data_IF_267218131145
#
_entry.id   IF_267218131145
#
_cell.length_a   1.000
_cell.length_b   1.000
_cell.length_c   1.000
_cell.angle_alpha   90.00
_cell.angle_beta   90.00
_cell.angle_gamma   90.00
#
_symmetry.space_group_name_H-M   'P 1'
#
loop_
_entity.id
_entity.type
_entity.pdbx_description
1 polymer ?
#
# COMPACT_ATOMS: atom_id res chain seq x y z
N UNK A 1 57.26 -5.76 25.57
CA UNK A 1 57.51 -7.24 25.46
C UNK A 1 57.92 -7.20 24.01
N UNK A 2 59.80 -7.03 23.89
CA UNK A 2 59.97 -7.14 22.75
C UNK A 2 61.07 -8.83 22.79
N UNK A 3 60.91 -9.63 21.61
CA UNK A 3 61.44 -10.79 21.89
C UNK A 3 63.23 -10.34 20.79
N UNK A 4 63.98 -10.97 21.43
CA UNK A 4 65.28 -10.53 20.55
C UNK A 4 65.91 -12.38 20.35
N UNK A 5 66.36 -12.49 19.50
CA UNK A 5 67.20 -13.55 19.12
C UNK A 5 68.28 -13.22 18.39
N UNK A 6 69.51 -13.64 19.54
CA UNK A 6 70.89 -13.89 18.84
C UNK A 6 71.05 -15.48 18.86
N UNK A 7 71.92 -15.46 17.71
CA UNK A 7 72.57 -16.83 16.94
C UNK A 7 73.77 -16.97 17.76
N UNK A 8 74.19 -18.46 18.39
CA UNK A 8 76.10 -19.11 17.59
C UNK A 8 75.58 -20.05 18.67
N UNK A 9 75.90 -21.07 18.01
CA UNK A 9 77.22 -21.94 18.44
C UNK A 9 77.95 -22.84 17.46
N UNK A 10 78.80 -22.54 17.17
CA UNK A 10 79.89 -23.18 16.34
C UNK A 10 80.41 -24.82 16.56
N UNK A 11 80.64 -25.76 15.25
CA UNK A 11 81.65 -26.78 16.04
C UNK A 11 82.81 -27.01 14.57
N UNK A 12 83.87 -26.37 15.17
CA UNK A 12 85.03 -26.45 14.11
C UNK A 12 86.03 -28.20 14.29
N UNK A 13 86.11 -28.66 13.23
CA UNK A 13 86.98 -29.75 12.94
C UNK A 13 87.81 -29.16 12.15
N UNK A 14 89.22 -29.34 12.02
CA UNK A 14 90.02 -29.70 10.81
C UNK A 14 90.64 -30.96 10.77
N UNK A 15 91.33 -31.08 9.22
CA UNK A 15 92.42 -32.07 8.88
C UNK A 15 91.82 -33.20 7.94
N UNK A 16 92.01 -33.24 6.46
CA UNK A 16 92.54 -34.31 6.11
C UNK A 16 92.46 -33.75 4.42
N UNK A 17 93.57 -34.20 3.55
CA UNK A 17 94.21 -34.69 2.64
C UNK A 17 93.76 -34.95 1.32
N UNK A 18 93.83 -34.38 0.09
CA UNK A 18 93.26 -34.63 -1.36
C UNK A 18 93.70 -36.48 -1.87
N UNK A 19 92.75 -36.96 -2.45
CA UNK A 19 93.22 -36.61 -3.83
C UNK A 19 92.15 -36.39 -4.64
N UNK A 20 92.63 -36.31 -6.14
CA UNK A 20 91.88 -35.91 -7.37
C UNK A 20 90.06 -36.65 -7.06
N UNK A 21 89.32 -36.25 -7.70
CA UNK A 21 88.32 -36.95 -8.91
C UNK A 21 87.88 -35.74 -9.49
N UNK A 22 87.66 -35.42 -10.96
CA UNK A 22 86.73 -35.13 -11.77
C UNK A 22 85.13 -35.37 -11.52
N UNK A 23 84.02 -34.44 -10.90
CA UNK A 23 82.61 -34.48 -11.33
C UNK A 23 82.00 -33.42 -11.98
N UNK A 24 82.74 -32.91 -12.65
CA UNK A 24 81.82 -31.92 -13.86
C UNK A 24 79.96 -31.85 -13.30
N UNK A 25 79.45 -30.64 -12.08
CA UNK A 25 78.53 -30.64 -11.73
C UNK A 25 77.73 -29.81 -12.89
N UNK A 26 76.91 -31.07 -13.79
CA UNK A 26 75.85 -30.30 -14.70
C UNK A 26 74.87 -28.85 -14.11
N UNK A 27 75.07 -27.62 -14.77
CA UNK A 27 74.85 -26.47 -14.68
C UNK A 27 72.79 -26.96 -15.08
N UNK A 28 72.26 -27.78 -14.37
CA UNK A 28 70.08 -27.55 -14.52
C UNK A 28 69.64 -27.56 -13.36
N UNK A 29 69.66 -26.52 -12.92
CA UNK A 29 69.29 -25.39 -11.84
C UNK A 29 68.22 -24.44 -12.42
N UNK A 30 68.50 -24.22 -13.86
CA UNK A 30 67.05 -22.81 -14.38
C UNK A 30 66.02 -23.94 -14.84
N UNK A 31 65.76 -25.28 -14.90
CA UNK A 31 64.46 -26.02 -15.26
C UNK A 31 63.55 -25.98 -14.51
N UNK A 32 64.01 -26.47 -13.26
CA UNK A 32 63.38 -26.81 -12.36
C UNK A 32 62.52 -25.70 -11.86
N UNK A 33 62.91 -24.50 -12.02
CA UNK A 33 62.06 -23.07 -11.53
C UNK A 33 61.38 -23.00 -12.60
N UNK A 34 61.68 -23.14 -13.99
CA UNK A 34 60.36 -23.03 -15.03
C UNK A 34 59.63 -24.40 -14.79
N UNK A 35 59.66 -25.44 -13.93
CA UNK A 35 58.49 -26.44 -13.78
C UNK A 35 57.69 -25.59 -12.44
N UNK A 36 58.47 -24.83 -11.48
CA UNK A 36 57.36 -24.33 -10.76
C UNK A 36 56.45 -23.16 -11.14
N UNK A 37 56.92 -22.11 -11.57
CA UNK A 37 56.69 -21.22 -12.69
C UNK A 37 55.21 -22.10 -13.24
N UNK A 38 55.14 -22.98 -14.03
CA UNK A 38 54.54 -23.59 -15.09
C UNK A 38 53.31 -24.15 -14.18
N UNK A 39 53.79 -25.01 -12.95
CA UNK A 39 52.90 -25.48 -11.88
C UNK A 39 52.00 -24.93 -11.14
N UNK A 40 52.48 -23.72 -10.75
CA UNK A 40 51.79 -22.21 -10.34
C UNK A 40 50.84 -21.90 -11.31
N UNK A 41 51.08 -21.71 -12.67
CA UNK A 41 50.25 -21.06 -13.40
C UNK A 41 49.09 -22.16 -13.87
N UNK A 42 49.49 -23.07 -14.35
CA UNK A 42 48.61 -24.33 -14.38
C UNK A 42 47.76 -24.23 -13.06
N UNK A 43 47.77 -24.30 -11.75
CA UNK A 43 47.10 -24.38 -10.66
C UNK A 43 46.46 -23.50 -10.46
N UNK A 44 46.93 -22.22 -10.67
CA UNK A 44 46.05 -20.70 -11.21
C UNK A 44 44.59 -20.55 -12.33
N UNK A 45 45.30 -21.22 -13.59
CA UNK A 45 44.38 -21.05 -14.07
C UNK A 45 43.07 -21.93 -14.01
N UNK A 46 44.09 -23.50 -13.50
CA UNK A 46 42.70 -24.63 -12.87
C UNK A 46 41.06 -23.68 -11.83
N UNK A 47 41.69 -22.80 -11.12
CA UNK A 47 41.09 -22.29 -10.07
C UNK A 47 40.55 -21.10 -10.80
N UNK A 48 40.68 -20.41 -12.01
CA UNK A 48 40.03 -19.23 -12.78
C UNK A 48 39.05 -19.86 -13.57
N UNK A 49 39.05 -21.22 -13.87
CA UNK A 49 38.17 -22.01 -14.68
C UNK A 49 36.90 -22.63 -13.79
N UNK A 50 37.49 -23.35 -12.58
CA UNK A 50 36.59 -23.88 -11.49
C UNK A 50 35.64 -22.55 -11.22
N UNK A 51 36.47 -21.43 -10.43
CA UNK A 51 35.60 -20.16 -10.43
C UNK A 51 34.63 -19.70 -11.35
N UNK A 52 34.99 -19.95 -12.76
CA UNK A 52 34.09 -19.41 -14.21
C UNK A 52 33.06 -20.26 -14.14
N UNK A 53 33.20 -21.86 -14.23
CA UNK A 53 32.38 -23.25 -14.06
C UNK A 53 31.41 -22.64 -12.89
N UNK A 54 31.87 -22.05 -11.63
CA UNK A 54 30.96 -21.91 -10.59
C UNK A 54 29.61 -20.56 -11.17
N UNK A 55 30.19 -19.46 -11.62
CA UNK A 55 29.25 -18.36 -11.52
C UNK A 55 28.56 -18.74 -12.97
N UNK A 56 29.01 -19.63 -13.32
CA UNK A 56 28.13 -19.73 -14.74
C UNK A 56 27.00 -20.71 -14.62
N UNK A 57 27.36 -21.76 -13.70
CA UNK A 57 26.26 -22.38 -12.67
C UNK A 57 25.20 -21.56 -11.77
N UNK A 58 25.66 -21.17 -11.52
CA UNK A 58 25.24 -19.84 -10.33
C UNK A 58 24.27 -18.78 -11.35
N UNK A 59 24.47 -18.30 -12.21
CA UNK A 59 23.86 -17.57 -13.04
C UNK A 59 22.88 -18.32 -14.01
N UNK A 60 23.33 -19.30 -14.32
CA UNK A 60 22.03 -20.32 -14.94
C UNK A 60 20.80 -20.48 -14.16
N UNK A 61 21.06 -21.52 -12.97
CA UNK A 61 20.63 -21.06 -11.92
C UNK A 61 19.75 -20.43 -11.62
N UNK A 62 20.27 -19.22 -11.26
CA UNK A 62 19.26 -17.70 -11.15
C UNK A 62 18.61 -17.28 -11.89
N UNK A 63 18.51 -17.49 -13.11
CA UNK A 63 18.39 -17.14 -14.49
C UNK A 63 16.54 -17.89 -14.52
N UNK A 64 17.26 -19.50 -14.13
CA UNK A 64 16.17 -20.47 -14.06
C UNK A 64 15.09 -20.37 -13.02
N UNK A 65 15.55 -19.63 -11.43
CA UNK A 65 14.72 -19.48 -10.84
C UNK A 65 13.78 -17.77 -10.94
N UNK A 66 14.45 -17.14 -11.69
CA UNK A 66 13.81 -15.61 -12.22
C UNK A 66 12.90 -15.75 -12.99
N UNK A 67 13.06 -16.75 -14.23
CA UNK A 67 11.73 -17.11 -14.99
C UNK A 67 10.61 -18.14 -14.26
N UNK A 68 10.94 -18.71 -13.40
CA UNK A 68 10.35 -19.58 -12.59
C UNK A 68 8.89 -18.88 -11.43
N UNK A 69 9.68 -17.46 -10.68
CA UNK A 69 8.76 -16.42 -10.02
C UNK A 69 8.18 -15.81 -11.28
N UNK A 70 8.72 -15.30 -11.90
CA UNK A 70 8.00 -14.81 -12.91
C UNK A 70 6.96 -15.58 -13.41
N UNK A 71 6.94 -16.76 -13.59
CA UNK A 71 6.13 -17.71 -14.31
C UNK A 71 4.99 -17.80 -12.97
N UNK A 72 4.99 -17.93 -11.56
CA UNK A 72 4.65 -18.19 -10.76
C UNK A 72 3.15 -16.74 -10.72
N UNK A 73 4.31 -15.60 -10.84
CA UNK A 73 3.40 -14.01 -10.30
C UNK A 73 2.37 -13.86 -11.65
N UNK A 74 3.02 -14.15 -12.60
CA UNK A 74 1.97 -14.14 -13.60
C UNK A 74 0.36 -14.69 -13.86
N UNK A 75 0.66 -16.19 -12.91
CA UNK A 75 -0.65 -16.90 -12.75
C UNK A 75 -1.58 -16.56 -11.69
N UNK A 76 -0.38 -15.64 -10.72
CA UNK A 76 -1.15 -14.64 -9.44
C UNK A 76 -2.07 -13.63 -9.95
N UNK A 77 -1.41 -12.95 -10.89
CA UNK A 77 -2.04 -11.33 -11.52
C UNK A 77 -3.30 -12.24 -12.20
N UNK A 78 -3.23 -13.11 -13.21
CA UNK A 78 -3.84 -13.13 -14.08
C UNK A 78 -5.67 -13.87 -12.98
N UNK A 79 -5.71 -14.79 -11.85
CA UNK A 79 -6.38 -14.87 -11.16
C UNK A 79 -6.70 -14.01 -10.55
N UNK A 80 -5.56 -13.03 -9.54
CA UNK A 80 -6.30 -11.69 -8.73
C UNK A 80 -7.56 -11.08 -10.02
N UNK A 81 -6.75 -11.05 -11.19
CA UNK A 81 -7.44 -9.54 -12.10
C UNK A 81 -9.09 -10.66 -12.78
N UNK A 82 -9.33 -11.82 -12.70
CA UNK A 82 -10.34 -12.99 -12.66
C UNK A 82 -11.21 -13.26 -11.71
N UNK A 83 -10.53 -12.27 -10.01
CA UNK A 83 -11.07 -12.90 -9.18
C UNK A 83 -11.43 -14.31 -8.67
N UNK A 84 -10.61 -15.02 -9.55
CA UNK A 84 -10.40 -16.43 -9.08
C UNK A 84 -9.62 -17.17 -7.97
N UNK A 85 -10.07 -16.58 -6.71
CA UNK A 85 -9.55 -16.97 -5.46
C UNK A 85 -8.87 -18.47 -5.25
N UNK A 86 -9.32 -19.56 -6.12
CA UNK A 86 -9.24 -20.67 -5.68
C UNK A 86 -8.13 -20.99 -6.30
N UNK A 87 -7.62 -20.93 -8.01
CA UNK A 87 -6.52 -20.76 -8.86
C UNK A 87 -5.37 -19.42 -7.76
N UNK A 88 -6.19 -18.87 -7.60
CA UNK A 88 -4.64 -17.69 -6.10
C UNK A 88 -4.20 -18.59 -5.18
N UNK A 89 -5.17 -19.09 -4.15
CA UNK A 89 -4.81 -19.98 -3.51
C UNK A 89 -3.53 -21.04 -3.77
N UNK A 90 -3.84 -21.62 -4.93
CA UNK A 90 -2.55 -22.54 -4.94
C UNK A 90 -1.67 -22.13 -5.40
N UNK A 91 -1.58 -20.81 -5.28
CA UNK A 91 0.24 -20.20 -5.53
C UNK A 91 0.57 -19.71 -3.99
N UNK A 92 0.03 -19.51 -3.01
CA UNK A 92 0.01 -19.15 -1.39
C UNK A 92 1.02 -20.06 -0.90
N UNK A 93 2.20 -19.59 -0.41
CA UNK A 93 2.87 -20.45 0.72
C UNK A 93 1.77 -20.52 2.10
N UNK A 94 1.45 -22.64 2.23
CA UNK A 94 0.75 -22.90 3.63
C UNK A 94 1.15 -22.47 4.91
N UNK A 95 2.46 -21.75 4.87
CA UNK A 95 2.82 -21.99 6.06
C UNK A 95 2.89 -20.61 7.04
N UNK A 96 1.53 -19.67 6.66
CA UNK A 96 0.30 -18.54 7.08
C UNK A 96 -0.78 -18.65 6.77
N UNK A 97 -1.24 -19.55 7.33
CA UNK A 97 -3.29 -20.00 7.10
C UNK A 97 -3.92 -18.69 7.07
N UNK A 98 -3.80 -17.72 7.84
CA UNK A 98 -4.01 -16.35 8.15
C UNK A 98 -4.03 -15.35 7.24
N UNK A 99 -2.98 -15.18 6.90
CA UNK A 99 -2.11 -14.14 5.81
C UNK A 99 -2.32 -14.74 4.19
N UNK A 100 -2.64 -16.02 4.18
CA UNK A 100 -3.19 -16.45 3.10
C UNK A 100 -4.56 -16.67 3.16
N UNK A 101 -4.98 -16.87 3.66
CA UNK A 101 -6.68 -16.50 3.71
C UNK A 101 -7.37 -15.23 3.38
N UNK A 102 -6.11 -14.14 4.10
CA UNK A 102 -6.55 -12.47 3.93
C UNK A 102 -6.24 -12.28 2.16
N UNK A 103 -5.17 -12.68 1.71
CA UNK A 103 -4.71 -12.52 0.14
C UNK A 103 -6.08 -13.21 -0.66
N UNK A 104 -6.88 -14.35 -0.27
CA UNK A 104 -7.88 -15.26 -1.33
C UNK A 104 -9.17 -13.99 -0.87
N UNK A 105 -9.17 -13.57 0.45
CA UNK A 105 -10.18 -12.36 0.68
C UNK A 105 -10.35 -11.42 -0.05
N UNK A 106 -8.75 -10.55 -0.07
CA UNK A 106 -8.81 -9.27 -1.23
C UNK A 106 -8.50 -9.61 -2.62
N UNK A 107 -8.66 -10.80 -3.30
CA UNK A 107 -8.49 -10.83 -4.38
C UNK A 107 -10.24 -11.22 -5.16
N UNK A 108 -10.64 -12.67 -3.75
CA UNK A 108 -12.60 -12.42 -4.03
C UNK A 108 -13.08 -11.19 -4.44
N UNK A 109 -13.05 -10.19 -3.33
CA UNK A 109 -13.31 -8.37 -3.36
C UNK A 109 -12.77 -7.55 -4.31
N UNK A 110 -11.76 -8.50 -5.16
CA UNK A 110 -11.26 -7.43 -6.11
C UNK A 110 -10.19 -6.72 -5.88
N UNK A 111 -9.97 -6.56 -4.25
CA UNK A 111 -8.97 -5.57 -3.48
C UNK A 111 -7.44 -5.94 -3.49
N UNK A 112 -6.89 -7.49 -3.55
CA UNK A 112 -5.86 -7.67 -4.39
C UNK A 112 -4.94 -6.47 -4.92
N UNK A 113 -5.54 -6.37 -6.40
CA UNK A 113 -5.32 -5.34 -7.26
C UNK A 113 -5.61 -3.78 -7.15
N UNK A 114 -6.71 -3.87 -6.99
CA UNK A 114 -7.64 -2.04 -6.93
C UNK A 114 -6.96 -1.76 -5.33
N UNK A 115 -7.05 -0.12 -5.28
CA UNK A 115 -6.81 -0.01 -4.31
C UNK A 115 -7.77 1.67 -3.89
N UNK A 116 -9.08 1.10 -3.28
CA UNK A 116 -10.34 2.09 -3.36
C UNK A 116 -10.06 3.07 -1.87
N UNK A 117 -9.62 2.68 -0.77
CA UNK A 117 -9.31 3.37 0.19
C UNK A 117 -8.86 4.92 -0.41
N UNK A 118 -7.97 4.74 -1.26
CA UNK A 118 -6.64 5.82 -1.83
C UNK A 118 -7.18 5.95 -3.64
N UNK A 119 -8.29 5.85 -3.84
CA UNK A 119 -9.34 5.95 -4.68
C UNK A 119 -8.43 5.66 -6.27
N UNK A 120 -7.81 4.72 -5.96
CA UNK A 120 -6.25 4.51 -7.42
C UNK A 120 -7.26 2.78 -7.68
N UNK A 121 -7.29 2.87 -8.89
CA UNK A 121 -7.34 1.88 -9.80
C UNK A 121 -6.51 1.73 -10.65
N UNK A 122 -5.96 -0.14 -10.59
CA UNK A 122 -5.54 -1.18 -10.81
C UNK A 122 -5.34 -0.45 -12.59
N UNK A 123 -4.09 -0.08 -13.06
CA UNK A 123 -4.06 -0.67 -14.79
C UNK A 123 -3.31 -1.77 -15.22
N UNK A 124 -3.96 -3.23 -15.57
CA UNK A 124 -3.64 -3.66 -16.25
C UNK A 124 -2.26 -3.61 -17.09
N UNK A 125 -1.33 -5.07 -17.60
CA UNK A 125 -0.16 -4.58 -18.08
C UNK A 125 0.58 -3.38 -18.20
N UNK A 126 0.08 -2.42 -17.61
CA UNK A 126 1.31 -1.18 -17.08
C UNK A 126 1.99 -1.56 -15.94
N UNK A 127 2.68 -3.01 -15.22
CA UNK A 127 3.20 -3.62 -14.49
C UNK A 127 4.80 -3.74 -14.50
N UNK A 128 5.71 -3.36 -14.36
CA UNK A 128 7.50 -4.21 -14.30
C UNK A 128 7.66 -4.18 -13.28
N UNK A 129 8.44 -5.45 -13.63
CA UNK A 129 9.68 -5.65 -12.23
C UNK A 129 10.95 -4.75 -12.25
N UNK A 130 11.05 -3.92 -11.12
CA UNK A 130 12.33 -3.47 -11.09
C UNK A 130 13.39 -3.86 -10.93
N UNK A 131 13.63 -4.53 -9.81
CA UNK A 131 14.67 -5.84 -9.03
C UNK A 131 13.91 -7.15 -8.79
N UNK A 132 14.62 -7.88 -8.40
CA UNK A 132 14.40 -9.07 -8.48
C UNK A 132 15.58 -9.61 -7.69
N UNK A 133 15.37 -9.94 -6.07
CA UNK A 133 16.94 -10.80 -4.77
C UNK A 133 16.18 -12.10 -5.16
N UNK A 134 17.63 -12.80 -5.42
CA UNK A 134 17.46 -14.27 -5.23
C UNK A 134 18.39 -14.29 -4.02
N UNK A 135 17.96 -15.72 -3.05
CA UNK A 135 18.66 -15.89 -1.90
C UNK A 135 19.63 -16.90 -2.46
N UNK A 136 21.01 -16.71 -1.95
CA UNK A 136 22.32 -17.60 -2.43
C UNK A 136 22.20 -19.04 -2.41
N UNK A 137 20.63 -19.54 -1.47
CA UNK A 137 20.53 -20.90 -1.54
C UNK A 137 19.23 -21.49 -2.67
N UNK A 138 19.16 -20.89 -3.08
CA UNK A 138 18.03 -20.42 -4.28
C UNK A 138 16.64 -20.86 -3.63
N UNK A 139 16.50 -20.70 -2.56
CA UNK A 139 14.81 -21.28 -2.12
C UNK A 139 14.09 -20.09 -1.79
N UNK A 140 14.70 -18.58 -2.03
CA UNK A 140 13.81 -17.27 -1.96
C UNK A 140 13.92 -16.61 -2.63
N UNK A 141 12.88 -15.52 -3.39
CA UNK A 141 13.52 -14.36 -3.86
C UNK A 141 11.86 -13.38 -3.54
N UNK A 142 12.87 -12.15 -3.71
CA UNK A 142 11.92 -11.08 -3.56
C UNK A 142 11.86 -9.89 -4.33
N UNK A 143 11.19 -9.95 -5.34
CA UNK A 143 10.41 -8.62 -6.33
C UNK A 143 9.91 -7.83 -5.87
N UNK A 144 10.68 -6.45 -6.49
CA UNK A 144 10.36 -5.41 -6.29
C UNK A 144 9.14 -5.06 -7.66
N UNK A 145 7.94 -4.72 -7.91
CA UNK A 145 7.59 -4.34 -8.59
C UNK A 145 6.73 -3.25 -8.89
N UNK A 146 7.38 -2.33 -9.82
CA UNK A 146 6.37 -1.27 -9.75
C UNK A 146 4.99 -1.61 -10.48
N UNK A 147 4.11 -1.17 -9.80
CA UNK A 147 2.58 -0.87 -10.49
C UNK A 147 1.91 0.21 -10.80
N UNK A 148 1.17 0.39 -11.94
CA UNK A 148 0.43 1.83 -12.43
C UNK A 148 -0.35 1.80 -11.94
N UNK A 149 -1.22 2.53 -11.55
CA UNK A 149 -2.88 3.29 -11.06
C UNK A 149 -3.37 4.29 -11.31
N UNK A 150 -4.37 4.46 -11.76
CA UNK A 150 -4.78 5.29 -12.58
C UNK A 150 -5.50 6.07 -11.13
N UNK A 151 -5.89 7.34 -11.37
CA UNK A 151 -6.44 8.50 -10.18
C UNK A 151 -6.91 9.68 -10.61
N UNK A 152 -8.24 9.36 -10.40
CA UNK A 152 -9.32 10.69 -10.79
C UNK A 152 -8.75 12.00 -10.12
N UNK A 153 -8.53 12.95 -10.62
CA UNK A 153 -8.08 14.33 -10.27
C UNK A 153 -9.34 15.83 -10.27
N UNK A 154 -10.65 15.10 -10.72
CA UNK A 154 -11.72 15.72 -10.79
C UNK A 154 -12.11 15.97 -12.45
N UNK A 155 -13.42 16.03 -12.47
CA UNK A 155 -13.72 16.70 -13.79
C UNK A 155 -13.49 15.65 -14.79
N UNK A 156 -13.59 14.89 -14.63
CA UNK A 156 -13.27 13.02 -15.49
C UNK A 156 -11.81 13.20 -15.79
N UNK A 157 -11.05 13.70 -15.21
CA UNK A 157 -9.37 13.77 -15.75
C UNK A 157 -8.67 12.68 -14.93
N UNK A 158 -7.72 11.74 -15.45
CA UNK A 158 -7.17 10.71 -14.20
C UNK A 158 -5.59 11.20 -14.76
N UNK A 159 -5.11 10.70 -13.67
CA UNK A 159 -3.53 10.56 -13.67
C UNK A 159 -3.03 9.35 -13.57
N UNK A 160 -1.55 9.10 -13.92
CA UNK A 160 -1.22 7.86 -14.05
C UNK A 160 -0.22 7.78 -12.48
N UNK A 161 -0.59 7.15 -11.48
CA UNK A 161 0.76 7.18 -10.23
C UNK A 161 1.20 5.45 -10.58
N UNK A 162 2.61 5.40 -10.05
CA UNK A 162 3.32 4.15 -9.89
C UNK A 162 3.87 4.16 -8.44
N UNK A 163 3.48 3.00 -7.74
CA UNK A 163 3.70 2.63 -6.73
C UNK A 163 4.98 1.30 -6.46
N UNK A 164 5.31 0.76 -6.09
CA UNK A 164 6.29 -0.39 -5.56
C UNK A 164 5.87 -1.35 -4.98
N UNK A 165 5.26 -2.30 -5.13
CA UNK A 165 4.97 -3.20 -4.58
C UNK A 165 6.34 -4.60 -3.90
N UNK A 166 6.29 -5.06 -2.69
CA UNK A 166 7.15 -5.95 -2.66
C UNK A 166 6.51 -7.46 -2.81
N UNK A 167 6.79 -8.25 -3.75
CA UNK A 167 6.47 -9.94 -3.23
C UNK A 167 7.70 -10.74 -3.09
N UNK A 168 7.22 -11.75 -2.04
CA UNK A 168 8.52 -12.12 -1.74
C UNK A 168 8.19 -13.91 -2.01
N UNK A 169 8.63 -14.70 -2.59
CA UNK A 169 8.40 -15.69 -3.26
C UNK A 169 9.19 -16.60 -2.17
N UNK A 170 8.53 -18.23 -1.95
CA UNK A 170 9.50 -19.31 -1.49
C UNK A 170 9.33 -20.69 -1.87
N UNK A 171 10.48 -21.68 -2.13
CA UNK A 171 10.54 -22.35 -3.09
C UNK A 171 9.50 -23.68 -2.40
N UNK A 172 8.12 -24.01 -3.00
CA UNK A 172 7.88 -25.00 -2.57
C UNK A 172 9.16 -26.49 -3.41
N UNK A 173 8.37 -27.54 -3.49
CA UNK A 173 8.85 -28.94 -4.19
C UNK A 173 9.02 -28.33 -5.26
N UNK A 174 8.11 -27.99 -6.23
CA UNK A 174 8.10 -27.90 -7.20
C UNK A 174 7.69 -26.51 -8.53
N UNK A 175 7.79 -25.06 -7.35
CA UNK A 175 7.72 -24.33 -7.53
C UNK A 175 7.65 -22.82 -6.66
N UNK A 176 7.97 -21.31 -7.55
CA UNK A 176 7.80 -20.82 -6.03
C UNK A 176 6.06 -20.37 -5.79
N UNK A 177 5.93 -20.11 -4.71
CA UNK A 177 4.82 -20.05 -3.92
C UNK A 177 4.90 -18.34 -3.47
N UNK A 178 3.80 -17.54 -3.58
CA UNK A 178 4.06 -16.24 -2.84
C UNK A 178 4.04 -16.44 -1.11
N UNK A 179 4.70 -15.54 -0.44
CA UNK A 179 4.87 -16.41 0.53
C UNK A 179 4.80 -14.79 1.49
N UNK A 180 4.21 -14.93 3.17
CA UNK A 180 4.09 -14.02 3.63
C UNK A 180 5.55 -12.90 3.68
N UNK A 181 6.20 -12.09 3.94
CA UNK A 181 7.35 -11.02 4.73
C UNK A 181 7.44 -11.84 5.74
N UNK A 182 8.76 -11.84 6.73
CA UNK A 182 8.53 -12.47 7.97
C UNK A 182 8.40 -11.47 8.82
N UNK A 183 9.33 -11.68 9.92
CA UNK A 183 8.52 -9.94 11.09
C UNK A 183 10.14 -9.53 11.17
N UNK A 184 11.21 -9.78 10.52
CA UNK A 184 12.13 -9.15 10.16
C UNK A 184 12.25 -7.97 8.97
N UNK A 185 11.19 -8.14 7.83
CA UNK A 185 11.39 -7.40 7.35
C UNK A 185 10.25 -6.11 7.40
N UNK A 186 9.75 -6.33 8.08
CA UNK A 186 8.48 -5.36 8.55
C UNK A 186 9.27 -4.67 9.91
N UNK A 187 9.98 -4.81 10.32
CA UNK A 187 11.13 -4.30 11.82
C UNK A 187 10.35 -4.02 13.11
N UNK A 188 10.93 -4.10 13.58
CA UNK A 188 10.37 -3.79 15.37
C UNK A 188 9.16 -2.51 14.65
N UNK A 189 8.07 -2.77 15.81
CA UNK A 189 7.01 -2.41 15.74
C UNK A 189 7.39 -0.54 16.21
N UNK A 190 6.78 0.42 16.28
CA UNK A 190 7.10 1.23 16.84
C UNK A 190 5.68 2.18 17.00
N UNK A 191 5.55 2.93 18.29
CA UNK A 191 4.49 3.94 18.15
C UNK A 191 5.01 5.64 18.85
N UNK A 192 4.29 6.51 18.71
CA UNK A 192 4.37 7.78 19.04
C UNK A 192 3.04 8.45 19.39
N UNK A 193 2.87 9.32 19.92
CA UNK A 193 1.72 10.43 20.19
C UNK A 193 1.74 11.59 20.08
N UNK A 194 0.86 12.35 19.43
CA UNK A 194 1.02 13.75 18.97
C UNK A 194 -0.38 14.71 19.97
N UNK A 195 -0.73 15.43 19.62
CA UNK A 195 -2.15 16.20 20.79
C UNK A 195 -3.14 15.43 19.90
N UNK A 196 -3.26 14.93 18.80
CA UNK A 196 -4.87 14.27 18.45
C UNK A 196 -5.16 13.30 18.21
N UNK A 197 -3.41 12.42 17.85
CA UNK A 197 -3.01 11.31 17.69
C UNK A 197 -2.36 10.40 18.79
N UNK A 198 -2.69 8.69 18.14
CA UNK A 198 -1.39 7.99 18.80
C UNK A 198 -1.65 7.13 17.41
N UNK A 199 -0.20 6.74 17.09
CA UNK A 199 -0.16 6.61 15.77
C UNK A 199 0.71 4.94 16.31
N UNK A 200 0.28 3.93 15.76
CA UNK A 200 1.34 2.34 15.89
C UNK A 200 2.31 2.36 14.43
N UNK A 201 2.83 1.79 13.87
CA UNK A 201 3.71 1.31 12.62
C UNK A 201 4.39 0.44 13.00
N UNK A 202 5.30 -0.55 11.70
CA UNK A 202 6.15 -0.94 11.14
C UNK A 202 7.81 -0.04 11.29
N UNK A 203 8.60 -0.43 11.64
CA UNK A 203 9.74 0.06 12.08
C UNK A 203 10.30 0.50 10.75
N UNK A 204 9.90 -0.48 9.28
CA UNK A 204 10.77 -0.07 8.28
C UNK A 204 9.88 1.24 7.62
N UNK A 205 8.70 1.20 8.18
CA UNK A 205 7.76 2.79 7.37
C UNK A 205 8.03 4.05 8.31
N UNK A 206 9.35 3.69 9.03
CA UNK A 206 8.76 5.16 9.45
C UNK A 206 9.43 6.13 9.13
N UNK A 207 10.44 6.29 7.56
CA UNK A 207 10.57 7.50 6.65
C UNK A 207 9.31 7.78 5.88
N UNK A 208 8.27 7.24 5.83
CA UNK A 208 6.90 7.37 4.93
C UNK A 208 5.82 7.99 6.45
N UNK A 209 5.71 7.44 7.70
CA UNK A 209 4.66 7.54 8.61
C UNK A 209 4.91 9.10 9.36
N UNK A 210 6.76 9.44 9.30
CA UNK A 210 6.76 10.98 10.25
C UNK A 210 6.13 11.85 9.58
N UNK A 211 6.32 11.99 8.06
CA UNK A 211 5.44 13.12 7.47
C UNK A 211 4.33 12.99 7.21
N UNK A 212 4.33 12.01 7.26
CA UNK A 212 2.19 11.47 6.82
C UNK A 212 1.90 12.10 8.38
N UNK A 213 2.49 11.40 9.11
CA UNK A 213 1.82 12.13 10.28
C UNK A 213 1.88 13.52 10.95
N UNK A 214 2.91 14.43 10.33
CA UNK A 214 2.33 15.46 10.32
C UNK A 214 1.41 16.25 9.84
N UNK A 215 1.07 15.60 8.64
CA UNK A 215 -0.38 16.23 7.80
C UNK A 215 -1.14 15.45 8.58
N UNK A 216 -1.52 14.67 9.26
CA UNK A 216 -2.76 13.67 9.94
C UNK A 216 -3.04 14.41 10.96
N UNK A 217 -2.02 14.98 11.78
CA UNK A 217 -2.29 15.80 12.80
C UNK A 217 -3.03 17.43 12.78
N UNK A 218 -2.00 17.57 11.20
CA UNK A 218 -2.74 19.12 10.83
C UNK A 218 -4.11 19.09 10.39
N UNK A 219 -4.63 18.05 9.78
CA UNK A 219 -5.83 17.43 9.60
C UNK A 219 -6.80 17.19 10.96
N UNK A 220 -6.29 16.79 11.80
CA UNK A 220 -7.12 16.34 12.84
C UNK A 220 -7.35 18.38 14.03
N UNK A 221 -6.16 19.35 13.40
CA UNK A 221 -6.47 20.13 14.48
C UNK A 221 -6.83 20.90 13.64
N UNK A 222 -7.38 20.96 12.34
CA UNK A 222 -7.88 21.42 11.56
C UNK A 222 -9.65 21.35 11.82
N UNK A 223 -9.82 20.17 11.94
CA UNK A 223 -11.29 19.26 12.05
C UNK A 223 -11.50 20.40 13.51
N UNK A 224 -11.10 19.96 14.38
CA UNK A 224 -11.19 20.49 15.49
C UNK A 224 -11.68 21.81 15.68
N UNK A 225 -10.69 22.57 15.09
CA UNK A 225 -10.84 24.00 15.14
C UNK A 225 -12.15 24.69 14.62
N UNK A 226 -12.50 23.86 13.22
CA UNK A 226 -13.94 24.09 12.54
C UNK A 226 -15.08 23.70 13.05
N UNK A 227 -14.87 22.69 14.36
CA UNK A 227 -16.08 22.37 14.70
C UNK A 227 -16.09 23.36 16.63
N UNK A 228 -14.95 23.84 16.57
CA UNK A 228 -15.09 24.84 17.86
C UNK A 228 -15.17 24.50 19.14
N UNK A 229 -15.98 24.93 19.37
CA UNK A 229 -16.58 25.11 21.37
C UNK A 229 -17.11 23.06 21.01
N UNK A 230 -17.76 22.70 20.09
CA UNK A 230 -18.53 21.19 20.14
C UNK A 230 -17.07 20.83 19.81
N UNK A 231 -16.09 20.67 19.99
CA UNK A 231 -14.42 19.61 19.69
C UNK A 231 -14.91 19.12 21.26
N UNK A 232 -14.41 17.87 21.38
CA UNK A 232 -14.48 17.64 22.92
C UNK A 232 -13.04 17.91 23.00
N UNK A 233 -12.83 18.35 24.23
CA UNK A 233 -11.15 18.75 24.87
C UNK A 233 -10.58 17.24 24.96
N UNK A 234 -10.87 16.15 25.15
CA UNK A 234 -10.12 14.89 24.74
C UNK A 234 -10.20 14.24 23.49
N UNK A 235 -10.31 15.15 22.25
CA UNK A 235 -10.62 14.56 20.97
C UNK A 235 -9.46 13.74 20.71
N UNK A 236 -9.58 12.47 20.73
CA UNK A 236 -8.06 11.91 20.19
C UNK A 236 -8.44 10.84 19.60
N UNK A 237 -7.43 10.45 18.51
CA UNK A 237 -7.49 9.24 17.06
C UNK A 237 -6.61 8.00 17.36
N UNK A 238 -6.49 6.80 18.02
CA UNK A 238 -6.27 6.02 18.02
C UNK A 238 -5.49 5.42 16.07
N UNK A 239 -4.42 5.59 15.79
CA UNK A 239 -4.30 4.75 14.49
C UNK A 239 -3.62 3.54 14.02
N UNK A 240 -3.85 2.40 13.52
CA UNK A 240 -2.74 1.53 13.72
C UNK A 240 -1.95 1.38 11.91
N UNK A 241 -1.28 1.25 11.37
CA UNK A 241 -0.45 1.10 10.08
C UNK A 241 -0.13 -0.23 10.22
N UNK A 242 -1.39 -1.18 10.13
CA UNK A 242 -1.00 -2.54 9.86
C UNK A 242 -0.01 -3.55 9.06
N UNK A 243 0.51 -4.33 9.31
CA UNK A 243 0.93 -4.68 8.42
C UNK A 243 0.61 -6.36 7.91
N UNK A 244 -0.71 -6.22 8.23
CA UNK A 244 -1.75 -7.69 7.90
C UNK A 244 -2.39 -7.23 6.68
N UNK A 245 -2.44 -8.04 5.89
CA UNK A 245 -3.59 -7.94 4.50
C UNK A 245 -4.82 -7.58 4.56
N UNK A 246 -5.24 -7.64 5.91
CA UNK A 246 -6.68 -7.58 6.35
C UNK A 246 -7.05 -6.09 6.56
N UNK A 247 -6.16 -5.43 6.67
CA UNK A 247 -6.69 -3.48 6.96
C UNK A 247 -6.83 -2.78 5.71
N UNK A 248 -6.86 -3.53 4.04
CA UNK A 248 -7.58 -3.58 3.46
C UNK A 248 -9.08 -3.71 2.86
N UNK A 249 -9.31 -4.92 3.80
CA UNK A 249 -11.35 -5.05 4.41
C UNK A 249 -11.62 -3.77 4.91
N UNK A 250 -12.58 -3.57 4.48
CA UNK A 250 -13.43 -2.30 4.96
C UNK A 250 -13.73 -2.53 6.69
N UNK A 251 -14.16 -3.62 6.50
CA UNK A 251 -15.08 -4.07 8.29
C UNK A 251 -13.71 -4.49 9.18
N UNK A 252 -12.72 -4.46 8.77
CA UNK A 252 -11.39 -4.43 9.62
C UNK A 252 -10.59 -3.45 9.88
N UNK A 253 -11.16 -2.21 9.05
CA UNK A 253 -10.82 -0.88 9.15
C UNK A 253 -10.87 -0.02 10.68
N UNK A 254 -11.99 -0.09 11.35
CA UNK A 254 -12.69 0.00 12.49
C UNK A 254 -12.84 -1.47 13.32
N UNK A 255 -12.08 -1.22 14.18
CA UNK A 255 -11.94 -1.75 15.88
C UNK A 255 -11.94 -1.15 16.68
N UNK A 256 -13.09 -0.80 17.89
CA UNK A 256 -12.87 -0.60 19.26
C UNK A 256 -12.23 0.58 19.11
N UNK A 257 -12.69 1.24 18.08
CA UNK A 257 -12.25 2.79 17.98
C UNK A 257 -10.69 3.18 17.34
N UNK A 258 -9.69 1.94 17.16
CA UNK A 258 -9.09 1.97 16.37
C UNK A 258 -9.06 1.60 15.09
N UNK A 259 -8.76 3.14 14.07
CA UNK A 259 -8.33 3.01 12.99
C UNK A 259 -7.55 2.11 12.50
N UNK A 260 -7.41 1.21 11.78
CA UNK A 260 -6.45 0.42 11.06
C UNK A 260 -6.59 0.45 9.99
N UNK A 261 -5.34 1.28 9.17
CA UNK A 261 -4.87 1.31 7.92
C UNK A 261 -3.86 0.57 7.11
N UNK A 262 -3.46 0.40 6.07
CA UNK A 262 -2.12 -0.38 5.13
C UNK A 262 -1.09 0.16 6.05
N UNK A 263 -0.06 -0.28 6.03
CA UNK A 263 0.64 0.18 6.64
C UNK A 263 1.49 0.66 5.01
N UNK A 264 2.47 1.71 4.98
CA UNK A 264 2.81 2.12 3.70
C UNK A 264 3.53 1.24 2.58
N UNK A 265 4.73 0.07 2.86
CA UNK A 265 4.95 -0.33 2.58
C UNK A 265 3.79 -1.67 2.15
N UNK A 266 2.65 -2.30 2.96
CA UNK A 266 1.85 -3.18 2.20
C UNK A 266 1.16 -2.47 1.22
N UNK A 267 0.76 -0.92 1.47
CA UNK A 267 0.29 -0.07 -0.05
C UNK A 267 0.48 -0.15 -1.02
N UNK A 268 2.17 -0.39 -1.04
CA UNK A 268 2.88 0.16 -2.28
C UNK A 268 3.54 1.57 -1.77
N UNK A 269 5.02 1.25 -1.95
CA UNK A 269 5.66 2.48 -2.02
C UNK A 269 5.67 3.89 -2.90
N UNK A 270 5.42 4.60 -2.89
CA UNK A 270 5.68 6.08 -4.01
C UNK A 270 7.03 6.23 -4.62
N UNK A 271 6.57 5.75 -6.00
CA UNK A 271 8.05 5.81 -7.28
C UNK A 271 8.47 7.31 -7.13
N UNK A 272 7.47 8.01 -7.05
CA UNK A 272 7.41 9.50 -7.58
C UNK A 272 6.21 10.69 -6.69
N UNK A 273 6.17 11.82 -6.54
CA UNK A 273 6.13 12.70 -5.89
C UNK A 273 4.71 12.58 -5.80
N UNK A 274 3.93 12.25 -7.18
CA UNK A 274 2.43 12.09 -7.68
C UNK A 274 2.15 11.14 -6.63
N UNK A 275 2.56 10.17 -6.83
CA UNK A 275 2.21 9.00 -6.22
C UNK A 275 1.92 8.52 -4.25
N UNK A 276 3.34 9.92 -4.07
CA UNK A 276 3.41 9.48 -2.54
C UNK A 276 2.03 10.90 -2.16
N UNK A 277 1.87 11.95 -2.72
CA UNK A 277 0.66 12.71 -3.23
C UNK A 277 -0.66 12.25 -2.59
N UNK A 278 -0.79 11.22 -3.57
CA UNK A 278 -2.01 10.41 -3.84
C UNK A 278 -1.99 9.22 -2.63
N UNK A 279 -1.55 8.65 -1.98
CA UNK A 279 -0.95 8.05 -1.25
C UNK A 279 -1.84 8.56 0.72
N UNK A 280 -0.91 10.00 0.62
CA UNK A 280 -1.03 10.91 1.64
C UNK A 280 -2.46 11.28 1.55
N UNK A 281 -2.80 11.88 0.25
CA UNK A 281 -4.16 11.93 0.18
C UNK A 281 -5.30 11.23 0.91
N UNK A 282 -4.88 9.59 0.46
CA UNK A 282 -6.27 9.05 0.92
C UNK A 282 -6.26 8.45 2.03
N UNK A 283 -4.73 8.08 2.93
CA UNK A 283 -4.39 8.28 4.32
C UNK A 283 -5.27 9.32 5.02
N UNK A 284 -5.25 10.84 4.74
CA UNK A 284 -5.33 11.79 4.98
C UNK A 284 -7.43 11.72 4.89
N UNK A 285 -8.00 11.39 3.64
CA UNK A 285 -9.37 10.81 3.80
C UNK A 285 -9.69 10.08 4.84
N UNK A 286 -9.02 8.57 4.95
CA UNK A 286 -10.08 8.06 5.59
C UNK A 286 -9.59 8.25 7.75
N UNK A 287 -8.33 9.28 7.88
CA UNK A 287 -8.40 9.90 9.45
C UNK A 287 -9.25 10.84 9.54
N UNK A 288 -9.83 11.81 8.08
CA UNK A 288 -10.72 12.82 8.18
C UNK A 288 -12.18 12.09 8.52
N UNK A 289 -12.02 11.30 7.75
CA UNK A 289 -13.59 10.53 7.92
C UNK A 289 -13.92 9.86 9.16
N UNK A 290 -12.70 9.66 9.95
CA UNK A 290 -12.70 8.89 10.72
C UNK A 290 -13.18 10.01 12.36
N UNK A 291 -12.64 10.94 12.07
CA UNK A 291 -12.60 12.28 12.83
C UNK A 291 -14.05 12.85 12.67
N UNK A 292 -14.78 13.08 11.90
CA UNK A 292 -15.91 13.39 11.30
C UNK A 292 -16.94 12.85 12.42
N UNK A 293 -16.68 10.80 12.22
CA UNK A 293 -17.85 9.90 12.63
C UNK A 293 -17.82 10.16 14.20
N UNK A 294 -16.07 10.38 14.65
CA UNK A 294 -16.43 10.54 16.39
C UNK A 294 -16.72 11.67 16.85
N UNK A 295 -16.60 12.73 16.06
CA UNK A 295 -16.85 14.63 16.67
C UNK A 295 -18.36 14.50 16.41
N UNK A 296 -19.03 14.15 14.58
CA UNK A 296 -20.23 14.05 14.90
C UNK A 296 -21.32 13.32 15.16
N UNK A 297 -20.65 11.49 15.65
CA UNK A 297 -21.65 10.47 15.51
C UNK A 297 -21.64 9.90 14.30
N UNK A 298 -22.12 8.81 14.55
CA UNK A 298 -22.38 7.65 13.06
C UNK A 298 -23.81 7.65 13.10
N UNK A 299 -24.10 7.23 11.66
CA UNK A 299 -25.35 7.11 11.35
C UNK A 299 -25.67 6.12 9.84
N UNK A 300 -26.05 5.18 9.85
CA UNK A 300 -26.49 4.14 8.55
C UNK A 300 -27.42 4.95 7.49
N UNK A 301 -27.44 6.37 7.36
CA UNK A 301 -28.31 6.66 6.51
C UNK A 301 -27.19 7.17 4.99
N UNK A 302 -27.50 6.62 3.76
CA UNK A 302 -27.14 6.86 2.62
C UNK A 302 -26.83 8.46 2.81
N UNK A 303 -27.24 9.80 2.98
CA UNK A 303 -27.59 10.91 3.05
C UNK A 303 -26.41 11.38 3.80
N UNK A 304 -25.87 10.11 5.05
CA UNK A 304 -25.10 10.48 5.83
C UNK A 304 -23.55 10.41 4.94
N UNK A 305 -23.76 9.32 4.54
CA UNK A 305 -22.22 8.94 3.95
C UNK A 305 -22.43 10.27 2.72
N UNK A 306 -23.08 10.30 2.03
CA UNK A 306 -23.24 11.88 0.74
C UNK A 306 -22.63 12.86 1.16
N UNK A 307 -23.16 13.29 2.59
CA UNK A 307 -22.46 14.38 3.26
C UNK A 307 -20.91 14.65 3.62
N UNK A 308 -20.67 13.38 4.12
CA UNK A 308 -19.09 12.95 4.84
C UNK A 308 -18.41 13.14 3.15
N UNK A 309 -18.69 12.29 2.02
CA UNK A 309 -18.05 12.60 0.67
C UNK A 309 -17.92 13.89 0.68
N UNK A 310 -18.96 14.66 0.47
CA UNK A 310 -19.08 16.07 0.32
C UNK A 310 -17.97 16.75 1.12
N UNK A 311 -17.73 16.67 2.36
CA UNK A 311 -16.61 16.89 3.23
C UNK A 311 -15.49 17.01 2.33
N UNK A 312 -15.09 15.82 2.28
CA UNK A 312 -14.13 15.16 1.67
C UNK A 312 -13.68 15.76 0.32
N UNK A 313 -14.65 15.93 -0.49
CA UNK A 313 -14.51 16.71 -1.67
C UNK A 313 -14.26 18.31 -1.42
N UNK A 314 -15.18 18.81 -0.98
CA UNK A 314 -14.37 20.26 -0.40
C UNK A 314 -13.02 20.19 -0.06
N UNK A 315 -12.31 19.56 1.05
CA UNK A 315 -11.15 19.43 1.31
C UNK A 315 -10.27 18.89 0.41
N UNK A 316 -11.04 18.76 -1.10
CA UNK A 316 -9.88 17.69 -2.07
C UNK A 316 -9.46 16.44 -1.85
N UNK A 317 -9.83 15.80 -0.83
CA UNK A 317 -9.50 15.08 -0.40
C UNK A 317 -10.32 13.21 -1.31
N UNK A 318 -11.46 13.49 -1.72
CA UNK A 318 -12.06 12.53 -2.60
C UNK A 318 -12.22 13.31 -3.81
N UNK A 319 -12.64 12.70 -5.33
CA UNK A 319 -13.59 13.28 -6.26
C UNK A 319 -15.30 13.19 -5.30
N UNK A 320 -16.23 14.08 -6.15
CA UNK A 320 -17.39 14.02 -5.68
C UNK A 320 -17.70 13.05 -6.76
N UNK A 321 -19.06 12.24 -6.47
CA UNK A 321 -18.93 11.09 -6.91
C UNK A 321 -19.90 11.34 -8.03
N UNK A 322 -20.45 12.42 -8.33
CA UNK A 322 -21.62 12.74 -9.35
C UNK A 322 -20.97 12.71 -10.63
N UNK A 323 -20.98 12.69 -11.64
CA UNK A 323 -20.97 12.92 -13.12
C UNK A 323 -22.32 13.91 -13.92
N UNK A 324 -22.05 14.21 -15.29
CA UNK A 324 -23.40 14.29 -15.38
C UNK A 324 -24.60 13.92 -15.94
N UNK A 325 -23.60 12.42 -16.40
CA UNK A 325 -24.72 11.24 -16.41
C UNK A 325 -25.23 10.85 -15.50
N UNK A 326 -24.93 10.87 -14.41
CA UNK A 326 -25.46 10.79 -13.00
C UNK A 326 -26.44 11.97 -12.74
N UNK A 327 -26.74 12.95 -12.99
CA UNK A 327 -27.51 14.06 -13.00
C UNK A 327 -29.00 13.94 -14.27
N UNK A 328 -28.44 13.19 -16.13
CA UNK A 328 -29.51 12.60 -16.52
C UNK A 328 -29.91 11.56 -15.77
N UNK A 329 -29.61 10.84 -15.38
CA UNK A 329 -30.68 9.36 -14.94
C UNK A 329 -31.41 9.93 -13.78
N UNK A 330 -30.82 10.81 -13.02
CA UNK A 330 -32.01 11.76 -11.74
C UNK A 330 -32.72 12.14 -12.71
N UNK A 331 -32.55 13.12 -13.44
CA UNK A 331 -33.56 13.91 -14.24
C UNK A 331 -34.47 13.21 -14.89
N UNK A 332 -34.20 11.83 -16.04
CA UNK A 332 -35.05 11.01 -16.00
C UNK A 332 -35.84 10.24 -15.38
N UNK A 333 -35.62 9.95 -14.28
CA UNK A 333 -36.23 9.31 -13.48
C UNK A 333 -37.72 10.18 -12.75
N UNK A 334 -37.72 11.62 -13.08
CA UNK A 334 -38.17 12.95 -12.18
C UNK A 334 -38.12 12.36 -10.90
N UNK A 335 -37.12 12.36 -10.66
CA UNK A 335 -37.14 12.14 -8.78
C UNK A 335 -37.53 13.58 -7.86
N UNK A 336 -38.44 13.37 -7.22
CA UNK A 336 -38.86 15.10 -6.36
C UNK A 336 -37.76 14.39 -4.93
N UNK A 337 -37.64 15.99 -4.70
CA UNK A 337 -37.19 16.34 -3.42
C UNK A 337 -37.85 15.51 -2.13
N UNK A 338 -39.11 15.21 -1.81
CA UNK A 338 -39.58 14.20 -1.36
C UNK A 338 -39.05 12.55 -1.04
N UNK A 339 -38.46 12.11 -2.14
CA UNK A 339 -38.21 10.87 -2.80
C UNK A 339 -36.98 10.45 -1.83
N UNK A 340 -36.54 11.86 -1.19
CA UNK A 340 -35.10 11.69 -0.20
C UNK A 340 -35.56 10.53 1.00
N UNK A 341 -36.72 10.52 1.28
CA UNK A 341 -37.24 9.91 2.75
C UNK A 341 -36.73 8.32 2.45
N UNK A 342 -36.63 7.73 1.27
CA UNK A 342 -35.95 6.67 0.81
C UNK A 342 -34.51 6.23 0.90
N UNK A 343 -33.43 7.05 1.18
CA UNK A 343 -32.08 7.54 1.70
C UNK A 343 -31.83 7.69 3.47
N UNK A 344 -33.06 8.79 3.72
CA UNK A 344 -33.02 9.04 4.97
C UNK A 344 -33.16 7.53 5.83
N UNK A 345 -33.81 6.53 5.49
CA UNK A 345 -34.57 5.35 6.94
C UNK A 345 -33.00 4.39 6.60
N UNK A 346 -32.02 4.60 5.89
CA UNK A 346 -31.13 3.49 5.94
C UNK A 346 -31.35 2.27 5.16
N UNK A 347 -32.42 1.58 4.70
CA UNK A 347 -33.11 0.48 4.13
C UNK A 347 -33.32 0.45 2.58
N UNK A 348 -32.61 1.83 2.18
CA UNK A 348 -32.82 1.82 0.53
C UNK A 348 -32.17 0.42 -0.29
N UNK A 349 -33.19 -0.69 -0.55
CA UNK A 349 -32.26 -1.60 -1.06
C UNK A 349 -30.75 -1.13 -1.98
N UNK A 350 -30.15 -1.95 -1.67
CA UNK A 350 -28.67 -1.80 -3.06
C UNK A 350 -29.17 -1.45 -4.07
N UNK A 351 -29.43 -0.03 -4.49
CA UNK A 351 -29.32 0.50 -5.62
C UNK A 351 -28.95 1.92 -6.02
N UNK A 352 -27.98 1.73 -6.74
CA UNK A 352 -26.92 2.66 -7.38
C UNK A 352 -27.73 4.05 -7.33
N UNK A 353 -28.69 4.07 -7.89
CA UNK A 353 -29.87 5.34 -7.62
C UNK A 353 -30.10 5.91 -6.30
N UNK A 354 -30.60 5.27 -5.44
CA UNK A 354 -30.34 5.94 -4.06
C UNK A 354 -28.85 6.44 -3.75
N UNK A 355 -28.24 5.84 -4.00
CA UNK A 355 -27.14 6.62 -3.91
C UNK A 355 -26.60 7.88 -4.10
N UNK A 356 -27.16 8.06 -5.30
CA UNK A 356 -27.33 9.33 -6.25
C UNK A 356 -28.04 9.97 -5.87
N UNK A 357 -29.36 10.06 -5.67
CA UNK A 357 -30.30 10.35 -4.94
C UNK A 357 -29.45 11.42 -3.76
N UNK A 358 -28.73 10.61 -2.55
CA UNK A 358 -28.44 10.82 -1.46
C UNK A 358 -27.48 12.06 -1.33
N UNK A 359 -26.02 11.47 -2.73
CA UNK A 359 -25.51 12.84 -2.75
C UNK A 359 -25.77 13.73 -3.72
N UNK A 360 -26.98 13.56 -4.40
CA UNK A 360 -27.86 14.71 -5.67
C UNK A 360 -28.65 16.16 -3.81
N UNK A 361 -28.94 15.19 -3.45
CA UNK A 361 -29.79 16.06 -1.87
C UNK A 361 -28.68 16.45 -1.19
N UNK A 362 -27.46 15.97 -1.38
CA UNK A 362 -26.58 16.42 -0.09
C UNK A 362 -26.00 17.92 -1.00
N UNK A 363 -25.72 17.79 -2.61
CA UNK A 363 -24.90 18.57 -3.16
C UNK A 363 -26.25 20.15 -2.83
N UNK A 364 -27.36 19.99 -3.39
CA UNK A 364 -28.26 20.62 -3.61
C UNK A 364 -28.64 21.73 -2.16
N UNK A 365 -28.60 20.96 -1.27
CA UNK A 365 -28.49 21.24 0.49
C UNK A 365 -27.79 22.39 0.46
N UNK A 366 -26.71 22.23 0.44
CA UNK A 366 -25.19 23.08 0.27
C UNK A 366 -24.83 23.94 -0.92
N UNK A 367 -25.06 23.73 -2.07
CA UNK A 367 -25.12 24.76 -2.87
C UNK A 367 -25.99 26.29 -3.09
N UNK A 368 -27.14 25.35 -3.57
CA UNK A 368 -28.18 26.38 -3.43
C UNK A 368 -28.96 26.63 -2.06
N UNK A 369 -28.88 25.86 -1.43
CA UNK A 369 -29.68 26.21 -0.03
C UNK A 369 -28.68 26.96 1.23
N UNK A 370 -27.56 26.68 0.89
CA UNK A 370 -26.34 27.77 1.86
C UNK A 370 -25.88 27.00 2.84
N UNK A 371 -26.83 25.91 3.27
CA UNK A 371 -26.13 24.81 4.54
C UNK A 371 -24.87 24.02 4.38
N UNK A 372 -24.12 24.69 5.13
CA UNK A 372 -22.72 24.21 5.32
C UNK A 372 -22.55 22.63 5.56
N UNK A 373 -21.77 21.85 5.04
CA UNK A 373 -21.76 20.73 4.92
C UNK A 373 -21.74 19.66 6.71
N UNK A 374 -20.86 20.65 7.74
CA UNK A 374 -20.74 20.49 8.99
C UNK A 374 -22.24 20.41 9.83
N UNK A 375 -22.72 21.57 9.44
CA UNK A 375 -24.14 21.78 9.88
C UNK A 375 -25.53 20.41 9.73
N UNK A 376 -24.70 20.18 8.12
CA UNK A 376 -25.61 19.41 7.38
C UNK A 376 -25.63 17.95 8.14
N UNK A 377 -24.64 17.53 8.06
CA UNK A 377 -23.45 16.17 9.05
C UNK A 377 -23.99 16.22 10.61
N UNK A 378 -23.96 17.12 11.25
CA UNK A 378 -24.79 17.12 12.80
C UNK A 378 -25.53 17.18 12.85
N UNK A 379 -26.86 17.93 11.97
CA UNK A 379 -28.17 17.50 11.53
C UNK A 379 -28.84 16.35 11.51
N UNK A 380 -28.06 15.49 10.02
CA UNK A 380 -28.15 13.88 9.93
C UNK A 380 -28.39 13.11 10.79
N UNK A 381 -27.62 13.39 11.90
CA UNK A 381 -27.08 12.09 13.23
C UNK A 381 -27.96 12.86 14.44
N UNK A 382 -28.21 14.15 14.59
CA UNK A 382 -28.91 14.38 16.10
C UNK A 382 -30.42 14.23 15.49
N UNK A 383 -30.55 14.52 14.43
CA UNK A 383 -32.04 14.47 13.99
C UNK A 383 -32.65 13.31 12.94
N UNK A 384 -32.02 11.93 13.24
CA UNK A 384 -32.07 10.83 12.32
C UNK A 384 -33.52 10.42 12.78
N UNK A 385 -33.87 10.48 13.81
CA UNK A 385 -35.21 10.05 14.47
C UNK A 385 -36.77 10.51 13.76
N UNK A 386 -36.04 11.68 13.44
CA UNK A 386 -37.41 12.48 12.77
C UNK A 386 -37.74 12.14 11.55
N UNK A 387 -38.92 12.13 10.85
CA UNK A 387 -39.05 11.54 9.61
C UNK A 387 -38.88 12.75 8.48
N UNK A 388 -38.25 12.18 7.26
CA UNK A 388 -37.16 13.05 6.43
C UNK A 388 -37.95 14.43 6.52
N UNK A 389 -39.34 14.18 5.66
CA UNK A 389 -40.05 15.74 5.75
C UNK A 389 -39.60 16.70 6.62
N UNK A 390 -40.11 16.83 8.20
CA UNK A 390 -39.60 17.35 9.35
C UNK A 390 -38.36 17.55 9.38
N UNK A 391 -37.04 16.43 9.00
CA UNK A 391 -36.03 17.26 9.09
C UNK A 391 -35.36 17.85 7.86
N UNK A 392 -36.19 17.90 6.78
CA UNK A 392 -36.07 18.56 5.81
C UNK A 392 -36.31 19.71 5.86
N UNK A 393 -37.38 20.30 6.62
CA UNK A 393 -37.92 21.92 7.07
C UNK A 393 -37.13 22.00 7.93
N UNK A 394 -36.37 21.49 8.73
CA UNK A 394 -35.72 22.33 9.94
C UNK A 394 -34.22 22.38 9.16
N UNK A 395 -33.42 21.85 8.74
CA UNK A 395 -32.46 21.72 7.68
C UNK A 395 -32.44 23.54 7.10
N UNK A 396 -34.16 23.71 5.93
CA UNK A 396 -34.00 24.05 5.22
C UNK A 396 -34.97 25.71 5.82
N UNK A 397 -35.40 25.47 6.81
CA UNK A 397 -36.11 26.30 7.65
C UNK A 397 -37.83 26.34 7.54
N UNK A 398 -37.88 26.19 5.68
CA UNK A 398 -39.48 25.75 5.33
C UNK A 398 -39.37 24.75 4.27
N UNK A 399 -40.25 24.10 3.82
CA UNK A 399 -39.90 23.51 2.31
C UNK A 399 -41.27 23.79 2.02
N UNK A 400 -41.60 24.82 0.76
CA UNK A 400 -42.37 25.15 -0.05
C UNK A 400 -42.47 24.76 -1.24
N UNK A 401 -43.37 25.10 -2.60
CA UNK A 401 -43.59 25.13 -3.67
C UNK A 401 -42.07 25.45 -4.20
N UNK A 402 -41.38 26.80 -3.87
CA UNK A 402 -40.53 27.11 -4.57
C UNK A 402 -39.48 26.38 -4.25
N UNK A 403 -38.93 25.83 -2.99
CA UNK A 403 -38.13 25.19 -3.21
C UNK A 403 -37.89 23.70 -3.55
N UNK A 404 -39.50 23.12 -4.03
CA UNK A 404 -39.43 21.83 -4.78
C UNK A 404 -39.32 22.40 -6.40
N UNK A 405 -39.49 23.50 -6.88
CA UNK A 405 -39.10 24.13 -8.16
C UNK A 405 -37.73 24.31 -8.04
N UNK A 406 -36.82 24.90 -7.33
CA UNK A 406 -36.05 25.05 -7.13
C UNK A 406 -34.82 23.47 -7.43
N UNK A 407 -35.00 22.44 -6.72
CA UNK A 407 -34.33 21.04 -6.62
C UNK A 407 -34.64 20.90 -8.63
N UNK A 408 -35.98 20.55 -9.42
CA UNK A 408 -35.81 20.26 -10.69
C UNK A 408 -35.63 21.32 -11.33
N UNK A 409 -34.86 22.41 -11.12
CA UNK A 409 -34.11 23.82 -11.66
C UNK A 409 -32.77 22.79 -11.79
N UNK A 410 -32.33 22.61 -10.08
CA UNK A 410 -31.12 22.49 -9.93
C UNK A 410 -30.54 21.09 -10.99
N UNK A 411 -31.64 19.78 -10.72
CA UNK A 411 -31.30 18.98 -11.14
C UNK A 411 -31.47 19.11 -12.87
N UNK A 412 -31.74 19.96 -13.59
CA UNK A 412 -32.16 20.31 -14.72
C UNK A 412 -30.71 20.96 -15.44
N UNK A 413 -30.34 21.67 -14.33
CA UNK A 413 -28.78 22.53 -14.98
C UNK A 413 -27.82 21.60 -14.67
N UNK A 414 -27.47 20.59 -13.40
CA UNK A 414 -26.37 19.65 -13.73
C UNK A 414 -26.48 18.55 -14.43
N UNK A 415 -27.84 18.14 -14.94
CA UNK A 415 -27.73 17.22 -15.98
C UNK A 415 -27.19 18.09 -17.66
N UNK A 416 -26.66 19.14 -18.38
CA UNK A 416 -26.28 20.21 -19.07
C UNK A 416 -24.87 19.84 -19.29
#
# INVERSE_FOLDING_TARGET
MSFDWRTEDEIEWEGAAEPAADTAVSTKRGWRVWLLVGALLLAGTAVLLAARQLNQRVEAASSAVELDVQASRRVLQEAAQKRDGELFATFLSGRDPEWGNAQVALVNRGLYLERPLFGLTWLPGRSAVISATIAPDLQAAELAVAQAYSFDIGHGLTETVRLQQTEIYRRAENRFLLAPPLAEFWGEPRQFSTAYLTIRYPGRDEVWIRPLAARLEAAAAELCYEWGADCPADFHLSLDFSASPTAFLPEEQRVDGLLVLPAPTLAGRPLDKAGEDVLYRGYEAAVTEAALRQLAGESDSLLYEAVLDRILAEKGLRPWPLTPAHWQAIAAEQTALADGAVVWQGAAPDSQQAEWLAHAIAQFLVEEQGVSSRRLLAAVVRDQLLPYSIWLSAVMNEVNAAETAAWEQFVAEQAK
#
